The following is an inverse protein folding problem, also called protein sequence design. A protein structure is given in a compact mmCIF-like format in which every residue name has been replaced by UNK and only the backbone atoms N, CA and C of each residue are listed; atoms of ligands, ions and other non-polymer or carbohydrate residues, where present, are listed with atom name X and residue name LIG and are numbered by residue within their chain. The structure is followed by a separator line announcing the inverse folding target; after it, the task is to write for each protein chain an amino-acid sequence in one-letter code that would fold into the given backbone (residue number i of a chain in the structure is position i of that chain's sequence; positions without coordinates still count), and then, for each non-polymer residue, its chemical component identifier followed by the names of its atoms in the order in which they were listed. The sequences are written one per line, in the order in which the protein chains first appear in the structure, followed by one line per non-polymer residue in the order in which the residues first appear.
data_IF_356731949029
#
_entry.id   IF_356731949029
#
_cell.length_a   1.000
_cell.length_b   1.000
_cell.length_c   1.000
_cell.angle_alpha   90.00
_cell.angle_beta   90.00
_cell.angle_gamma   90.00
#
_symmetry.space_group_name_H-M   'P 1'
#
loop_
_entity.id
_entity.type
_entity.pdbx_description
1 polymer ?
#
# COMPACT_ATOMS: atom_id res chain seq x y z
N UNK A 1 6.19 -19.26 0.98
CA UNK A 1 6.19 -17.89 0.64
C UNK A 1 4.96 -17.09 0.51
N UNK A 2 5.13 -16.74 1.62
CA UNK A 2 3.33 -15.52 1.44
C UNK A 2 3.61 -14.41 0.56
N UNK A 3 2.85 -14.46 -0.43
CA UNK A 3 2.88 -13.36 -1.29
C UNK A 3 2.73 -11.81 -0.53
N UNK A 4 3.79 -10.34 -0.89
CA UNK A 4 3.43 -9.90 0.19
C UNK A 4 2.74 -8.20 -1.37
N UNK A 5 1.93 -7.51 -0.43
CA UNK A 5 1.69 -7.04 -1.75
C UNK A 5 1.87 -5.59 -0.92
N UNK A 6 2.20 -4.45 -1.45
CA UNK A 6 2.27 -2.67 -1.19
C UNK A 6 0.66 -2.01 -1.37
N UNK A 7 -0.04 -1.32 -0.63
CA UNK A 7 -0.62 -0.98 -1.45
C UNK A 7 -0.59 0.29 -0.96
N UNK A 8 0.13 1.69 -2.19
CA UNK A 8 -0.32 2.84 -2.02
C UNK A 8 -0.84 3.71 -1.48
N UNK A 9 -0.58 4.79 -0.94
CA UNK A 9 -1.53 5.71 0.05
C UNK A 9 -1.51 6.84 -1.20
N UNK A 10 -2.21 6.75 -2.39
CA UNK A 10 -3.22 7.23 -3.34
C UNK A 10 -4.48 7.89 -2.94
N UNK A 11 -4.96 8.66 -4.26
CA UNK A 11 -6.32 9.17 -3.90
C UNK A 11 -7.52 8.66 -3.30
N UNK A 12 -7.16 7.62 -3.27
CA UNK A 12 -8.90 6.80 -2.72
C UNK A 12 -7.98 5.39 -1.82
N UNK A 13 -7.27 5.87 -1.31
CA UNK A 13 -6.27 4.90 -0.08
C UNK A 13 -7.58 4.85 0.89
N UNK A 14 -7.85 5.77 1.45
CA UNK A 14 -8.41 5.76 2.91
C UNK A 14 -10.27 5.38 2.41
N UNK A 15 -10.54 5.18 1.41
CA UNK A 15 -11.88 4.52 0.85
C UNK A 15 -11.88 3.39 0.69
N UNK A 16 -10.74 2.54 0.08
CA UNK A 16 -10.94 1.36 -0.73
C UNK A 16 -9.56 0.30 0.21
N UNK A 17 -8.82 1.36 1.03
CA UNK A 17 -8.08 -0.35 1.83
C UNK A 17 -8.51 -0.96 2.67
N UNK A 18 -9.90 -0.60 3.51
CA UNK A 18 -10.35 -2.05 3.90
C UNK A 18 -10.78 -3.09 3.49
N UNK A 19 -11.28 -2.89 1.97
CA UNK A 19 -11.86 -3.48 0.93
C UNK A 19 -10.26 -4.78 0.52
N UNK A 20 -9.33 -3.92 0.25
CA UNK A 20 -8.09 -4.54 -0.60
C UNK A 20 -7.48 -5.33 0.17
N UNK A 21 -7.52 -4.48 1.62
CA UNK A 21 -6.76 -5.02 3.19
C UNK A 21 -6.85 -6.93 2.98
N UNK A 22 -8.52 -6.71 3.43
CA UNK A 22 -9.22 -8.05 3.56
C UNK A 22 -9.50 -9.09 2.19
N UNK A 23 -9.15 -8.59 1.16
CA UNK A 23 -9.59 -9.50 -0.01
C UNK A 23 -8.10 -10.02 -0.18
N UNK A 24 -6.87 -9.13 0.49
CA UNK A 24 -5.23 -10.06 -0.02
C UNK A 24 -4.91 -10.72 1.09
N UNK A 25 -5.61 -10.32 2.16
CA UNK A 25 -5.27 -10.72 3.48
C UNK A 25 -5.84 -12.30 3.48
N UNK A 26 -7.21 -12.38 3.05
CA UNK A 26 -8.15 -13.90 2.26
C UNK A 26 -7.35 -14.54 1.81
N UNK A 27 -6.76 -13.89 0.54
CA UNK A 27 -6.07 -14.62 -0.26
C UNK A 27 -4.47 -15.52 -0.32
N UNK A 28 -4.72 -15.44 1.70
CA UNK A 28 -3.00 -15.86 2.06
C UNK A 28 -1.99 -14.81 1.84
N UNK A 29 -2.01 -13.22 1.01
CA UNK A 29 -1.33 -12.34 1.13
C UNK A 29 -0.51 -11.67 2.25
N UNK A 30 0.35 -11.29 2.71
CA UNK A 30 0.59 -10.00 3.20
C UNK A 30 0.65 -8.86 2.82
N UNK A 31 -0.31 -7.92 3.57
CA UNK A 31 -0.34 -6.54 3.06
C UNK A 31 0.39 -5.63 3.79
N UNK A 32 1.07 -4.75 3.04
CA UNK A 32 1.98 -3.86 3.94
C UNK A 32 1.36 -2.35 3.44
N UNK A 33 1.04 -1.58 4.35
CA UNK A 33 0.91 0.27 4.16
C UNK A 33 2.59 1.03 4.17
N UNK A 34 2.44 1.50 3.09
CA UNK A 34 3.80 2.42 2.86
C UNK A 34 3.86 3.44 3.71
N UNK A 35 4.80 3.68 4.59
CA UNK A 35 5.39 5.40 5.60
C UNK A 35 4.70 6.48 4.91
N UNK A 36 5.04 7.53 5.86
CA UNK A 36 3.63 8.62 5.13
C UNK A 36 4.35 9.14 4.00
N UNK A 37 4.18 10.02 2.76
CA UNK A 37 4.97 10.94 2.43
C UNK A 37 5.30 11.74 3.05
N UNK A 38 6.65 11.72 2.56
CA UNK A 38 7.93 12.57 2.86
C UNK A 38 8.44 13.06 1.69
N UNK A 39 9.54 14.20 1.96
CA UNK A 39 10.13 15.21 1.12
C UNK A 39 11.08 14.27 0.27
N UNK A 40 11.59 13.51 0.70
CA UNK A 40 12.68 12.47 0.30
C UNK A 40 11.86 11.13 -0.78
N UNK A 41 10.67 10.99 -0.23
CA UNK A 41 9.75 9.93 -1.44
C UNK A 41 9.63 11.35 -2.48
N UNK A 42 8.76 12.40 -1.88
CA UNK A 42 8.53 12.61 -3.30
C UNK A 42 9.66 13.39 -4.49
N UNK A 43 11.16 13.78 -3.83
CA UNK A 43 12.28 13.40 -4.24
C UNK A 43 12.68 12.71 -5.31
N UNK A 44 12.92 11.45 -4.79
CA UNK A 44 12.93 9.87 -5.31
C UNK A 44 11.77 9.81 -6.62
N UNK A 45 10.71 10.27 -6.89
CA UNK A 45 9.93 10.12 -7.33
C UNK A 45 10.17 11.39 -8.61
N UNK A 46 10.46 12.27 -8.74
CA UNK A 46 10.96 13.78 -9.57
C UNK A 46 11.28 13.80 -10.35
N UNK A 47 12.64 12.24 -11.16
CA UNK A 47 13.33 12.02 -11.49
C UNK A 47 13.57 11.35 -12.47
#
# INVERSE_FOLDING_TARGET
MALRIGIPRALHFYQHYPLWRTFFEELGAEVLVPPFTHRDIVAAGAK
#
